data_IF_417615930696
#
_entry.id   IF_417615930696
#
_cell.length_a   1.000
_cell.length_b   1.000
_cell.length_c   1.000
_cell.angle_alpha   90.00
_cell.angle_beta   90.00
_cell.angle_gamma   90.00
#
_symmetry.space_group_name_H-M   'P 1'
#
loop_
_entity.id
_entity.type
_entity.pdbx_description
1 polymer ?
#
# COMPACT_ATOMS: atom_id res chain seq x y z
N UNK A 1 32.41 -16.93 24.64
CA UNK A 1 30.95 -17.17 23.92
C UNK A 1 31.15 -16.95 22.61
N UNK A 2 31.64 -17.78 21.67
CA UNK A 2 31.89 -17.35 20.07
C UNK A 2 30.77 -17.82 19.27
N UNK A 3 29.42 -18.78 19.64
CA UNK A 3 28.14 -19.22 19.09
C UNK A 3 27.19 -18.20 18.70
N UNK A 4 26.79 -17.45 19.42
CA UNK A 4 25.81 -16.53 19.27
C UNK A 4 25.66 -15.46 18.12
N UNK A 5 26.96 -15.29 18.13
CA UNK A 5 27.13 -13.96 16.79
C UNK A 5 27.21 -14.52 15.78
N UNK A 6 27.33 -15.61 15.07
CA UNK A 6 27.73 -16.25 14.26
C UNK A 6 26.17 -16.29 13.28
N UNK A 7 25.35 -17.14 13.59
CA UNK A 7 23.94 -17.39 13.72
C UNK A 7 23.63 -16.14 13.18
N UNK A 8 23.58 -15.18 13.77
CA UNK A 8 22.31 -14.00 13.86
C UNK A 8 23.12 -12.93 12.88
N UNK A 9 24.39 -13.27 12.55
CA UNK A 9 25.71 -12.13 11.89
C UNK A 9 24.85 -11.89 10.72
N UNK A 10 24.76 -13.14 9.66
CA UNK A 10 23.96 -12.96 8.50
C UNK A 10 22.75 -12.34 8.23
N UNK A 11 22.07 -12.24 9.58
CA UNK A 11 20.65 -12.06 8.87
C UNK A 11 20.78 -10.33 9.28
N UNK A 12 21.91 -10.33 10.32
CA UNK A 12 21.74 -8.54 10.48
C UNK A 12 22.40 -8.07 9.55
N UNK A 13 23.83 -8.72 8.85
CA UNK A 13 24.46 -8.36 7.47
C UNK A 13 23.01 -7.58 5.94
N UNK A 14 22.34 -9.17 6.20
CA UNK A 14 21.11 -9.11 5.30
C UNK A 14 20.35 -8.27 5.42
N UNK A 15 19.89 -7.66 6.88
CA UNK A 15 18.87 -6.84 6.66
C UNK A 15 19.85 -5.03 6.58
N UNK A 16 20.56 -5.25 7.06
CA UNK A 16 21.73 -3.76 6.59
C UNK A 16 22.03 -3.89 5.67
N UNK A 17 21.96 -5.02 4.21
CA UNK A 17 22.17 -4.51 3.15
C UNK A 17 20.90 -4.23 2.24
N UNK A 18 19.84 -4.90 2.39
CA UNK A 18 18.15 -4.77 2.42
C UNK A 18 17.77 -3.18 2.68
N UNK A 19 18.31 -3.00 3.79
CA UNK A 19 17.71 -1.36 4.21
C UNK A 19 18.55 -0.44 3.54
N UNK A 20 19.47 -0.42 3.17
CA UNK A 20 20.52 0.58 2.32
C UNK A 20 20.01 0.82 0.69
N UNK A 21 19.82 -0.61 0.15
CA UNK A 21 18.67 -0.66 -1.18
C UNK A 21 17.87 -0.40 -1.13
N UNK A 22 16.72 -0.87 -0.38
CA UNK A 22 15.23 0.49 0.39
C UNK A 22 15.64 1.64 0.13
N UNK A 23 16.42 2.08 1.02
CA UNK A 23 16.81 4.03 0.87
C UNK A 23 16.86 4.49 -0.81
N UNK A 24 17.73 3.54 -1.41
CA UNK A 24 18.04 4.05 -2.60
C UNK A 24 16.29 3.76 -3.35
N UNK A 25 16.02 2.71 -3.60
CA UNK A 25 14.81 2.22 -4.71
C UNK A 25 13.55 3.08 -3.80
N UNK A 26 13.49 3.81 -2.48
CA UNK A 26 12.68 4.63 -2.02
C UNK A 26 12.60 6.16 -2.91
N UNK A 27 14.03 6.81 -3.49
CA UNK A 27 14.46 7.58 -3.65
C UNK A 27 13.81 7.82 -5.03
N UNK A 28 13.79 6.83 -5.65
CA UNK A 28 13.36 6.79 -7.06
C UNK A 28 12.34 6.55 -7.02
N UNK A 29 11.37 5.80 -6.19
CA UNK A 29 9.97 5.82 -5.93
C UNK A 29 9.54 7.43 -5.96
N UNK A 30 9.82 7.92 -5.25
CA UNK A 30 9.87 9.24 -4.49
C UNK A 30 9.25 10.03 -5.79
N UNK A 31 10.45 10.31 -6.35
CA UNK A 31 10.57 10.84 -8.04
C UNK A 31 9.73 10.68 -8.95
N UNK A 32 9.10 8.84 -8.98
CA UNK A 32 8.54 8.83 -10.29
C UNK A 32 7.33 9.12 -9.43
N UNK A 33 6.70 8.89 -8.61
CA UNK A 33 5.38 9.44 -7.53
C UNK A 33 5.37 10.89 -8.17
N UNK A 34 6.16 11.73 -7.33
CA UNK A 34 6.20 13.19 -7.98
C UNK A 34 6.01 13.37 -9.41
N UNK A 35 6.05 12.94 -10.50
CA UNK A 35 6.11 12.84 -11.60
C UNK A 35 4.73 12.76 -12.14
N UNK A 36 4.53 11.13 -11.49
CA UNK A 36 2.86 10.67 -11.86
C UNK A 36 1.68 11.78 -10.82
N UNK A 37 1.99 12.21 -9.93
CA UNK A 37 1.59 13.45 -9.12
C UNK A 37 1.21 14.50 -9.55
N UNK A 38 2.00 15.22 -10.65
CA UNK A 38 2.13 16.39 -11.29
C UNK A 38 1.62 16.06 -12.64
N UNK A 39 1.44 15.10 -13.27
CA UNK A 39 0.90 14.74 -14.11
C UNK A 39 -0.76 14.66 -14.10
N UNK A 40 -1.01 14.05 -12.85
CA UNK A 40 -2.32 13.31 -12.48
C UNK A 40 -3.22 14.74 -12.24
N UNK A 41 -2.60 15.53 -11.29
CA UNK A 41 -3.30 17.04 -11.22
C UNK A 41 -3.83 17.74 -11.77
N UNK A 42 -3.69 17.29 -13.40
CA UNK A 42 -4.19 18.64 -14.38
C UNK A 42 -5.61 18.30 -14.09
N UNK A 43 -6.27 18.72 -14.37
CA UNK A 43 -7.84 19.64 -14.46
C UNK A 43 -8.70 18.14 -15.61
N UNK A 44 -8.14 18.39 -16.77
CA UNK A 44 -8.55 16.98 -17.72
C UNK A 44 -8.66 15.70 -17.82
N UNK A 45 -7.70 15.26 -16.66
CA UNK A 45 -7.74 13.96 -16.14
C UNK A 45 -8.33 13.32 -14.77
N UNK A 46 -9.15 14.33 -14.24
CA UNK A 46 -9.36 14.19 -12.69
C UNK A 46 -11.00 13.63 -13.25
N UNK A 47 -11.23 13.83 -14.33
CA UNK A 47 -12.92 13.75 -15.12
C UNK A 47 -13.24 12.60 -15.43
N UNK A 48 -12.22 11.20 -15.28
CA UNK A 48 -11.89 9.94 -14.90
C UNK A 48 -11.84 9.53 -13.81
N UNK A 49 -12.59 8.45 -13.48
CA UNK A 49 -12.59 7.84 -11.97
C UNK A 49 -10.87 6.80 -11.68
N UNK A 50 -10.66 6.75 -13.00
CA UNK A 50 -9.75 5.56 -12.86
C UNK A 50 -8.23 6.75 -12.32
N UNK A 51 -7.91 7.65 -12.90
CA UNK A 51 -6.97 8.96 -12.55
C UNK A 51 -7.29 9.62 -11.11
N UNK A 52 -8.63 9.70 -10.87
CA UNK A 52 -8.66 10.14 -9.71
C UNK A 52 -8.25 8.93 -8.62
N UNK A 53 -8.68 7.81 -8.63
CA UNK A 53 -8.22 6.80 -7.62
C UNK A 53 -6.83 6.66 -7.53
N UNK A 54 -5.97 6.57 -9.09
CA UNK A 54 -4.64 6.93 -9.15
C UNK A 54 -3.97 7.69 -8.55
N UNK A 55 -5.02 9.07 -8.38
CA UNK A 55 -3.91 10.13 -7.75
C UNK A 55 -4.15 9.41 -6.30
N UNK A 56 -4.93 8.89 -5.66
CA UNK A 56 -5.20 8.70 -4.18
C UNK A 56 -3.87 7.48 -3.99
N UNK A 57 -4.05 6.37 -4.97
CA UNK A 57 -2.44 5.72 -4.68
C UNK A 57 -1.45 6.17 -4.70
N UNK A 58 -1.07 7.36 -5.79
CA UNK A 58 0.11 8.11 -5.76
C UNK A 58 0.31 9.07 -4.68
N UNK A 59 -0.70 9.47 -4.08
CA UNK A 59 -0.53 10.31 -2.25
C UNK A 59 -0.26 8.89 -1.41
N UNK A 60 -0.89 8.41 -1.53
CA UNK A 60 -0.57 7.09 -0.52
C UNK A 60 0.98 6.35 -0.48
N UNK A 61 1.26 6.10 -1.75
CA UNK A 61 2.49 5.48 -2.24
C UNK A 61 4.02 6.66 -1.49
N UNK A 62 3.70 7.86 -1.96
CA UNK A 62 3.86 9.03 -1.68
C UNK A 62 4.58 9.17 0.23
N UNK A 63 3.34 8.74 0.69
CA UNK A 63 3.36 8.95 2.03
C UNK A 63 3.77 7.45 2.77
N UNK A 64 3.71 6.62 2.19
CA UNK A 64 4.78 5.60 2.64
C UNK A 64 6.32 5.61 2.36
N UNK A 65 6.73 6.50 0.85
CA UNK A 65 8.25 6.57 1.10
C UNK A 65 8.81 7.52 2.05
N UNK A 66 8.07 8.72 1.82
CA UNK A 66 8.44 9.34 3.46
C UNK A 66 8.80 9.09 4.42
N UNK A 67 7.77 7.82 4.89
CA UNK A 67 7.81 7.47 6.42
C UNK A 67 9.10 6.68 6.40
N UNK A 68 9.24 5.35 5.07
CA UNK A 68 10.07 4.03 5.07
C UNK A 68 11.73 4.83 5.58
N UNK A 69 12.02 5.69 4.67
CA UNK A 69 13.14 5.97 4.44
C UNK A 69 13.99 6.85 5.41
N UNK A 70 13.39 7.58 6.69
CA UNK A 70 13.72 7.60 7.97
C UNK A 70 13.92 6.48 9.29
N UNK A 71 12.82 5.57 8.60
CA UNK A 71 13.01 4.03 9.51
C UNK A 71 14.07 3.41 9.06
N UNK A 72 14.35 3.26 7.75
CA UNK A 72 15.64 2.64 7.35
C UNK A 72 17.29 3.27 7.77
N UNK A 73 16.68 4.59 8.37
CA UNK A 73 17.87 5.43 8.31
C UNK A 73 18.44 5.00 10.09
N UNK A 74 17.60 5.28 10.61
CA UNK A 74 17.12 4.99 12.37
C UNK A 74 17.58 3.61 12.13
N UNK A 75 17.32 2.83 11.29
CA UNK A 75 17.79 1.06 11.60
C UNK A 75 19.16 1.19 11.47
N UNK A 76 19.89 1.58 10.08
CA UNK A 76 21.13 1.79 10.20
C UNK A 76 21.73 2.34 10.89
N UNK A 77 21.36 3.21 11.64
CA UNK A 77 22.07 3.96 12.68
C UNK A 77 22.15 2.98 13.56
N UNK A 78 21.23 2.95 14.33
CA UNK A 78 21.27 1.34 15.51
C UNK A 78 22.14 0.38 15.00
N UNK A 79 22.35 -0.06 14.19
CA UNK A 79 23.00 -1.23 13.51
C UNK A 79 24.45 -1.09 13.52
N UNK A 80 25.06 0.56 13.46
CA UNK A 80 26.10 0.98 13.53
C UNK A 80 26.62 1.33 14.64
N UNK A 81 25.93 1.64 15.35
CA UNK A 81 26.06 2.47 17.06
C UNK A 81 26.13 0.95 17.37
N UNK A 82 27.79 0.76 18.12
CA UNK A 82 28.20 -0.36 19.45
C UNK A 82 27.52 -0.31 20.49
N UNK A 83 26.74 0.94 21.04
CA UNK A 83 25.84 0.64 21.48
C UNK A 83 24.17 0.55 21.57
N UNK A 84 23.88 0.16 20.29
CA UNK A 84 22.35 0.23 19.54
C UNK A 84 22.02 -0.95 20.22
N UNK A 85 20.18 -0.75 20.63
CA UNK A 85 19.83 -1.83 20.98
C UNK A 85 18.78 -2.06 20.10
N UNK A 86 18.08 -3.15 19.67
CA UNK A 86 17.27 -3.24 18.88
C UNK A 86 16.18 -3.91 19.80
N UNK A 87 15.03 -3.56 19.25
CA UNK A 87 13.32 -3.60 19.82
C UNK A 87 13.30 -2.76 20.92
N UNK A 88 14.18 -1.93 21.44
CA UNK A 88 13.79 -0.83 22.46
C UNK A 88 14.24 0.30 21.62
N UNK A 89 13.43 1.77 22.41
CA UNK A 89 13.71 2.76 21.75
C UNK A 89 13.71 3.86 22.83
N UNK A 90 14.13 5.26 22.41
CA UNK A 90 13.84 6.43 23.18
C UNK A 90 12.24 6.12 22.70
N UNK A 91 12.16 7.37 24.09
CA UNK A 91 10.67 7.86 24.26
C UNK A 91 10.40 8.86 22.84
N UNK A 92 11.02 9.57 22.14
CA UNK A 92 10.78 10.22 20.98
C UNK A 92 10.84 9.48 19.74
N UNK A 93 12.01 8.09 19.94
CA UNK A 93 11.95 7.41 18.68
C UNK A 93 10.91 6.23 18.81
N UNK A 94 10.33 6.24 19.86
CA UNK A 94 8.61 5.33 20.33
C UNK A 94 7.50 5.81 19.38
N UNK A 95 7.31 7.09 20.03
CA UNK A 95 6.49 8.08 19.28
C UNK A 95 6.33 8.16 18.16
N UNK A 96 8.13 8.47 17.53
CA UNK A 96 8.49 8.21 15.99
C UNK A 96 7.32 6.71 14.94
N UNK A 97 8.02 5.55 15.77
CA UNK A 97 8.02 4.96 15.11
C UNK A 97 6.23 4.28 15.29
N UNK A 98 5.78 4.62 16.36
CA UNK A 98 4.12 4.28 16.69
C UNK A 98 3.27 5.07 15.05
N UNK A 99 3.86 6.79 15.10
CA UNK A 99 3.40 7.48 14.00
C UNK A 99 3.38 7.05 13.03
N UNK A 100 4.54 6.45 12.46
CA UNK A 100 5.48 6.19 11.24
C UNK A 100 4.62 4.78 11.10
N UNK A 101 4.37 3.74 11.62
CA UNK A 101 3.78 2.49 11.79
C UNK A 101 1.93 3.40 10.97
N UNK A 102 1.49 3.86 12.23
CA UNK A 102 0.21 4.25 11.68
C UNK A 102 -0.25 4.44 10.40
N UNK A 103 0.33 5.49 10.33
CA UNK A 103 0.38 6.13 8.52
C UNK A 103 0.46 5.29 7.42
N UNK A 104 1.97 4.47 7.64
CA UNK A 104 2.40 3.41 6.48
C UNK A 104 1.19 2.64 6.76
N UNK A 105 0.76 2.10 7.73
CA UNK A 105 -0.52 0.78 7.53
C UNK A 105 -1.88 1.97 7.20
N UNK A 106 -2.37 3.34 7.46
CA UNK A 106 -3.42 3.56 6.65
C UNK A 106 -2.76 3.89 5.04
N UNK A 107 -1.83 4.46 4.70
CA UNK A 107 -1.62 4.42 3.27
C UNK A 107 -1.32 3.13 2.72
N UNK A 108 -1.16 2.01 2.88
CA UNK A 108 -1.16 0.92 2.27
C UNK A 108 -2.78 0.38 2.48
N UNK A 109 -3.43 0.29 3.11
CA UNK A 109 -4.48 -0.27 3.06
C UNK A 109 -5.53 0.48 2.04
N UNK A 110 -5.30 1.73 2.55
CA UNK A 110 -6.05 2.92 1.16
C UNK A 110 -5.82 3.06 -0.19
N UNK A 111 -4.35 2.69 -0.54
CA UNK A 111 -3.67 2.43 -1.70
C UNK A 111 -3.69 0.94 -2.06
N UNK A 112 -3.85 0.11 -1.33
CA UNK A 112 -4.49 -1.64 -1.88
C UNK A 112 -6.11 -1.55 -1.94
N UNK A 113 -6.80 -1.22 -1.64
CA UNK A 113 -8.36 -1.16 -1.60
C UNK A 113 -8.65 -0.11 -3.10
N UNK A 114 -8.10 1.05 -2.74
CA UNK A 114 -7.81 1.59 -4.34
C UNK A 114 -7.55 1.05 -5.29
N UNK A 115 -6.81 0.68 -5.88
CA UNK A 115 -5.69 -0.48 -6.94
C UNK A 115 -7.47 -1.87 -6.93
N UNK A 116 -7.37 -2.02 -6.23
CA UNK A 116 -8.99 -3.43 -6.33
C UNK A 116 -10.23 -2.48 -6.71
N UNK A 117 -10.21 -1.50 -6.58
CA UNK A 117 -11.66 -0.63 -6.80
C UNK A 117 -11.22 0.54 -8.14
N UNK A 118 -9.63 0.26 -8.72
CA UNK A 118 -9.87 1.15 -10.05
C UNK A 118 -9.72 -0.36 -10.84
N UNK A 119 -9.31 -1.24 -10.74
CA UNK A 119 -9.88 -2.93 -11.57
C UNK A 119 -10.90 -3.03 -11.37
N UNK A 120 -11.92 -3.00 -10.60
CA UNK A 120 -13.38 -3.47 -10.68
C UNK A 120 -14.12 -2.11 -11.29
N UNK A 121 -14.19 -1.16 -11.29
CA UNK A 121 -14.63 -0.22 -11.92
C UNK A 121 -14.00 -0.22 -13.40
N UNK A 122 -12.76 -0.23 -14.34
CA UNK A 122 -12.59 -0.58 -15.38
C UNK A 122 -13.34 -2.32 -15.54
N UNK A 123 -13.11 -2.91 -15.22
CA UNK A 123 -14.03 -4.15 -15.53
C UNK A 123 -15.43 -3.87 -15.77
N UNK A 124 -15.78 -3.38 -14.71
CA UNK A 124 -17.27 -3.04 -14.61
C UNK A 124 -18.14 -2.30 -16.12
N UNK A 125 -17.21 -0.91 -16.14
CA UNK A 125 -17.17 -0.35 -17.31
C UNK A 125 -17.26 -0.92 -18.81
N UNK A 126 -16.33 -2.12 -18.47
CA UNK A 126 -16.33 -2.45 -20.06
C UNK A 126 -16.97 -3.68 -20.05
N UNK A 127 -17.65 -4.26 -19.22
CA UNK A 127 -18.96 -5.42 -19.11
C UNK A 127 -20.17 -4.42 -18.86
N UNK A 128 -20.71 -3.61 -18.95
CA UNK A 128 -22.15 -3.31 -18.62
C UNK A 128 -22.00 -1.56 -19.31
N UNK A 129 -21.63 -1.59 -20.39
CA UNK A 129 -21.47 -0.72 -21.30
C UNK A 129 -23.05 -0.02 -21.21
N UNK A 130 -23.73 -0.89 -21.66
CA UNK A 130 -25.40 -0.79 -21.97
C UNK A 130 -26.46 -0.31 -20.49
N UNK A 131 -26.18 -0.54 -19.45
CA UNK A 131 -26.43 -0.41 -18.13
C UNK A 131 -25.98 0.71 -17.52
N UNK A 132 -27.42 1.61 -16.65
CA UNK A 132 -27.53 2.45 -15.50
C UNK A 132 -26.22 2.97 -14.38
N UNK A 133 -26.10 1.23 -14.32
CA UNK A 133 -24.43 1.13 -13.54
C UNK A 133 -23.36 1.60 -13.73
N UNK A 134 -23.23 1.70 -15.78
CA UNK A 134 -22.16 2.19 -16.09
C UNK A 134 -21.64 3.12 -15.98
N UNK A 135 -23.36 4.25 -16.18
CA UNK A 135 -23.04 5.67 -16.46
C UNK A 135 -22.86 6.21 -14.86
N UNK A 136 -23.04 5.62 -13.99
CA UNK A 136 -22.90 6.19 -12.63
C UNK A 136 -21.61 5.63 -11.94
N UNK A 137 -20.81 4.57 -12.38
CA UNK A 137 -19.49 4.48 -11.82
C UNK A 137 -18.64 5.11 -12.88
N UNK A 138 -18.83 5.58 -14.16
CA UNK A 138 -17.91 6.28 -14.82
C UNK A 138 -17.91 8.07 -13.98
N UNK A 139 -19.13 8.52 -13.22
CA UNK A 139 -18.89 9.51 -12.92
C UNK A 139 -17.49 9.73 -11.76
N UNK A 140 -17.13 11.13 -11.99
CA UNK A 140 -16.49 11.34 -10.71
C UNK A 140 -16.93 11.51 -9.43
N UNK A 141 -18.47 11.67 -9.02
CA UNK A 141 -18.71 11.91 -7.73
C UNK A 141 -18.95 10.73 -7.48
N UNK A 142 -18.98 9.53 -8.25
CA UNK A 142 -19.41 8.12 -7.23
C UNK A 142 -17.77 7.81 -6.77
N UNK A 143 -16.81 8.15 -7.91
CA UNK A 143 -15.15 7.77 -7.20
C UNK A 143 -14.85 8.46 -5.61
N UNK A 144 -15.37 10.02 -6.21
CA UNK A 144 -14.56 11.03 -4.41
C UNK A 144 -15.66 9.92 -3.67
N UNK A 145 -16.57 9.64 -3.51
CA UNK A 145 -17.67 8.92 -2.38
C UNK A 145 -17.08 7.64 -1.98
N UNK A 146 -16.51 6.78 -3.04
CA UNK A 146 -15.80 5.62 -3.11
C UNK A 146 -14.94 5.36 -2.26
N UNK A 147 -13.46 6.67 -2.58
CA UNK A 147 -12.86 7.12 -2.09
C UNK A 147 -12.93 7.56 -0.44
N UNK A 148 -13.11 8.67 -0.40
CA UNK A 148 -13.89 9.05 0.88
C UNK A 148 -14.23 7.33 2.03
N UNK A 149 -15.15 6.80 1.28
CA UNK A 149 -15.70 5.48 1.88
C UNK A 149 -14.38 4.51 2.71
N UNK A 150 -13.44 4.37 1.39
CA UNK A 150 -12.21 3.52 1.91
C UNK A 150 -11.23 4.08 2.67
N UNK A 151 -11.00 5.75 3.07
CA UNK A 151 -10.43 6.10 3.65
C UNK A 151 -11.15 6.35 5.30
N UNK A 152 -12.13 6.55 5.05
CA UNK A 152 -13.24 6.44 6.61
C UNK A 152 -12.96 4.80 7.04
N UNK A 153 -12.90 3.73 6.62
CA UNK A 153 -13.05 2.61 6.84
C UNK A 153 -11.78 2.78 7.35
N UNK A 154 -10.69 2.82 6.81
CA UNK A 154 -9.16 2.84 7.28
C UNK A 154 -8.83 3.20 8.48
N UNK A 155 -9.41 4.69 8.83
CA UNK A 155 -8.61 5.29 9.84
C UNK A 155 -9.82 4.83 11.26
N UNK A 156 -10.91 3.97 10.62
CA UNK A 156 -11.60 3.92 12.00
C UNK A 156 -10.56 2.16 12.08
N UNK A 157 -10.06 1.89 11.25
CA UNK A 157 -9.49 0.06 11.38
C UNK A 157 -8.37 0.06 12.26
N UNK A 158 -7.67 1.35 11.67
CA UNK A 158 -6.64 1.40 12.01
C UNK A 158 -6.32 2.17 13.67
N UNK A 159 -7.35 3.12 14.07
CA UNK A 159 -7.69 3.70 15.36
C UNK A 159 -8.00 2.48 15.86
N UNK A 160 -8.70 1.32 15.90
CA UNK A 160 -9.22 0.20 16.44
C UNK A 160 -7.91 -0.52 16.81
N UNK A 161 -6.81 -0.48 15.50
CA UNK A 161 -5.85 -1.69 15.79
C UNK A 161 -4.94 -0.98 16.69
N UNK A 162 -4.26 0.43 16.64
CA UNK A 162 -3.26 1.13 17.19
C UNK A 162 -3.66 1.79 18.68
N UNK A 163 -5.38 1.64 19.22
CA UNK A 163 -5.70 1.37 20.52
C UNK A 163 -5.36 0.09 21.52
N UNK A 164 -5.48 -0.84 20.64
CA UNK A 164 -4.89 -2.22 21.15
C UNK A 164 -3.73 -2.36 20.73
N UNK A 165 -2.93 -2.28 19.82
CA UNK A 165 -1.62 -2.61 19.81
C UNK A 165 -0.43 -2.35 20.94
N UNK A 166 -0.29 -0.42 20.98
CA UNK A 166 0.28 0.20 21.10
C UNK A 166 0.15 0.47 22.98
N UNK A 167 1.29 0.36 23.59
CA UNK A 167 1.33 0.72 24.84
C UNK A 167 2.91 0.96 25.49
N UNK A 168 3.44 2.39 25.49
CA UNK A 168 4.71 2.81 25.84
C UNK A 168 4.73 2.30 27.52
N UNK A 169 5.73 1.46 27.36
CA UNK A 169 6.07 1.03 29.02
C UNK A 169 7.80 1.07 28.99
N UNK A 170 8.14 1.55 30.12
CA UNK A 170 9.61 1.81 30.27
C UNK A 170 10.31 0.14 30.12
N UNK A 171 11.28 -0.26 29.36
CA UNK A 171 12.13 -1.66 29.56
C UNK A 171 12.82 -1.69 30.71
N UNK A 172 12.99 -2.76 31.70
CA UNK A 172 13.62 -2.78 32.44
C UNK A 172 14.96 -2.50 32.26
N UNK A 173 15.60 -2.13 33.42
CA UNK A 173 17.56 -1.75 33.61
C UNK A 173 18.18 -2.72 33.50
N UNK A 174 17.95 -3.79 33.71
CA UNK A 174 18.90 -4.64 33.36
C UNK A 174 18.12 -5.97 31.72
N UNK A 175 17.50 -4.99 30.88
CA UNK A 175 16.77 -5.91 29.43
C UNK A 175 19.06 -5.61 28.85
N UNK A 176 19.28 -7.10 28.03
CA UNK A 176 20.42 -7.60 27.61
C UNK A 176 20.03 -6.83 26.36
N UNK A 177 20.82 -5.96 25.86
CA UNK A 177 20.42 -5.60 24.49
C UNK A 177 21.16 -6.96 23.20
N UNK A 178 20.40 -7.59 23.54
CA UNK A 178 20.75 -9.15 22.63
C UNK A 178 21.79 -9.04 21.95
N UNK A 179 22.12 -8.25 20.77
CA UNK A 179 22.83 -8.04 19.80
C UNK A 179 24.39 -7.15 20.62
N UNK A 180 24.26 -6.95 21.46
CA UNK A 180 25.63 -5.96 22.13
C UNK A 180 26.06 -6.61 23.22
N UNK A 181 25.14 -7.32 24.17
CA UNK A 181 25.84 -8.06 25.24
C UNK A 181 26.13 -6.55 26.28
N UNK A 182 25.81 -5.76 25.85
CA UNK A 182 25.59 -4.08 27.05
C UNK A 182 24.50 -4.12 27.41
N UNK A 183 24.62 -3.41 28.53
CA UNK A 183 23.62 -2.81 29.51
C UNK A 183 23.36 -1.50 29.04
N UNK A 184 21.79 -0.82 28.96
CA UNK A 184 21.58 0.35 28.01
C UNK A 184 21.93 1.49 29.12
N UNK A 185 22.48 2.26 28.76
CA UNK A 185 22.90 3.54 29.50
C UNK A 185 22.04 4.56 29.63
N UNK A 186 20.72 4.30 29.20
CA UNK A 186 19.60 5.30 29.18
C UNK A 186 18.37 4.84 29.08
N UNK A 187 17.29 5.37 30.10
CA UNK A 187 15.76 4.79 30.22
C UNK A 187 15.45 4.16 28.49
N UNK A 188 15.14 3.20 28.60
CA UNK A 188 14.55 2.68 27.27
C UNK A 188 12.81 2.55 27.21
N UNK A 189 12.36 2.33 26.00
CA UNK A 189 10.73 1.92 26.24
C UNK A 189 10.29 0.61 25.22
N UNK A 190 9.32 0.15 25.46
CA UNK A 190 9.02 -1.44 24.96
C UNK A 190 7.95 -0.11 24.35
N UNK A 191 7.24 -0.71 22.87
CA UNK A 191 6.35 -0.02 22.43
C UNK A 191 4.97 -1.53 22.64
N UNK A 192 5.27 -2.95 22.79
CA UNK A 192 4.61 -3.83 23.03
C UNK A 192 5.16 -5.00 23.97
N UNK A 193 4.75 -3.69 25.55
CA UNK A 193 5.02 -3.53 26.94
C UNK A 193 5.08 -5.03 27.33
N UNK A 194 3.40 -5.28 27.11
CA UNK A 194 2.49 -6.48 27.68
C UNK A 194 2.21 -7.76 26.83
N UNK A 195 1.67 -9.06 27.42
CA UNK A 195 1.57 -9.99 26.67
C UNK A 195 0.16 -10.02 26.00
N UNK A 196 -0.59 -8.92 26.09
CA UNK A 196 -1.81 -8.70 25.84
C UNK A 196 -1.69 -7.92 24.29
N UNK A 197 -1.14 -6.55 24.57
CA UNK A 197 -0.54 -5.91 23.36
C UNK A 197 0.49 -6.62 22.46
N UNK A 198 0.91 -7.42 22.65
CA UNK A 198 1.99 -8.30 21.93
C UNK A 198 0.96 -9.55 21.29
N UNK A 199 0.00 -9.82 21.97
CA UNK A 199 -0.75 -11.19 21.16
C UNK A 199 -1.89 -10.21 20.17
N UNK A 200 -2.22 -9.19 20.60
CA UNK A 200 -3.15 -8.04 19.38
C UNK A 200 -2.04 -7.66 18.26
N UNK A 201 -0.42 -7.39 18.79
CA UNK A 201 -0.01 -7.37 17.22
C UNK A 201 0.40 -7.91 16.55
N UNK A 202 0.08 -9.81 16.69
CA UNK A 202 0.22 -10.95 16.18
C UNK A 202 -1.05 -11.07 15.72
N UNK A 203 -2.00 -10.92 16.01
CA UNK A 203 -3.46 -10.99 15.72
C UNK A 203 -3.81 -10.16 14.86
N UNK A 204 -3.45 -9.09 15.05
CA UNK A 204 -3.83 -7.99 13.65
C UNK A 204 -3.08 -7.83 12.84
N UNK A 205 -1.72 -8.54 12.88
CA UNK A 205 -0.23 -8.80 12.06
C UNK A 205 -0.77 -9.89 11.08
N UNK A 206 -1.40 -10.52 11.62
CA UNK A 206 -2.16 -11.87 10.70
C UNK A 206 -3.56 -11.52 9.84
N UNK A 207 -4.39 -10.54 10.14
CA UNK A 207 -5.55 -9.88 9.83
C UNK A 207 -5.07 -9.37 8.81
N UNK A 208 -4.19 -8.52 8.93
CA UNK A 208 -3.31 -7.90 7.08
C UNK A 208 -3.07 -8.72 6.29
N UNK A 209 -2.25 -9.76 6.77
CA UNK A 209 -1.73 -10.90 5.68
C UNK A 209 -2.38 -11.48 5.53
N UNK A 210 -3.95 -11.85 5.85
CA UNK A 210 -5.25 -12.09 5.38
C UNK A 210 -5.92 -11.53 4.43
N UNK A 211 -6.03 -10.12 4.54
CA UNK A 211 -6.63 -9.04 3.53
C UNK A 211 -5.92 -8.68 2.70
N UNK A 212 -4.51 -8.89 2.89
CA UNK A 212 -3.77 -8.67 1.57
C UNK A 212 -3.49 -9.60 0.28
N UNK A 213 -3.38 -10.97 1.00
CA UNK A 213 -4.01 -12.00 0.33
C UNK A 213 -5.34 -12.36 -0.68
N UNK A 214 -6.65 -11.54 0.43
CA UNK A 214 -7.99 -11.23 -0.60
C UNK A 214 -7.62 -10.42 -1.65
N UNK A 215 -7.47 -9.21 -1.18
CA UNK A 215 -7.39 -8.07 -2.36
C UNK A 215 -6.56 -8.44 -3.39
N UNK A 216 -5.29 -9.23 -2.92
CA UNK A 216 -4.55 -10.22 -4.32
C UNK A 216 -5.45 -10.66 -4.92
N UNK A 217 -6.45 -11.85 -4.57
CA UNK A 217 -7.31 -12.80 -5.30
C UNK A 217 -8.27 -11.90 -5.74
N UNK A 218 -9.04 -10.77 -5.40
CA UNK A 218 -9.74 -10.00 -6.01
C UNK A 218 -8.92 -9.02 -7.05
N UNK A 219 -7.89 -8.41 -7.38
CA UNK A 219 -7.35 -7.94 -8.26
C UNK A 219 -7.04 -8.88 -9.26
N UNK A 220 -6.66 -10.27 -9.34
CA UNK A 220 -6.38 -11.06 -10.00
C UNK A 220 -7.38 -11.59 -10.44
N UNK A 221 -8.68 -11.89 -10.35
CA UNK A 221 -10.02 -12.14 -10.87
C UNK A 221 -10.38 -10.65 -11.79
N UNK A 222 -10.42 -9.79 -11.30
CA UNK A 222 -11.28 -8.37 -11.71
C UNK A 222 -10.15 -7.86 -13.36
N UNK A 223 -8.37 -8.65 -13.01
CA UNK A 223 -7.63 -8.26 -13.85
C UNK A 223 -8.15 -9.69 -15.24
N UNK A 224 -8.41 -10.61 -14.51
CA UNK A 224 -8.88 -11.71 -15.98
C UNK A 224 -10.21 -11.81 -16.26
N UNK A 225 -10.92 -11.20 -15.74
CA UNK A 225 -12.34 -10.59 -16.43
C UNK A 225 -11.91 -9.62 -17.29
N UNK A 226 -11.18 -8.92 -17.04
CA UNK A 226 -11.19 -7.27 -17.51
C UNK A 226 -10.54 -7.88 -19.16
N UNK A 227 -9.25 -8.59 -19.10
CA UNK A 227 -8.61 -8.69 -20.45
C UNK A 227 -9.33 -10.11 -20.92
N UNK A 228 -10.19 -10.86 -20.38
CA UNK A 228 -11.23 -12.04 -21.49
C UNK A 228 -12.25 -10.98 -21.91
N UNK A 229 -12.85 -10.00 -21.36
CA UNK A 229 -13.57 -8.45 -22.06
C UNK A 229 -12.99 -7.68 -23.06
N UNK A 230 -11.63 -7.54 -22.93
CA UNK A 230 -11.15 -6.92 -24.17
C UNK A 230 -10.69 -7.65 -25.16
N UNK A 231 -10.61 -9.18 -25.19
CA UNK A 231 -9.99 -10.19 -26.49
C UNK A 231 -11.34 -10.22 -26.96
N UNK A 232 -12.96 -10.08 -26.26
CA UNK A 232 -13.93 -10.35 -26.90
C UNK A 232 -14.53 -9.06 -27.75
N UNK A 233 -14.25 -8.23 -26.75
CA UNK A 233 -14.72 -6.89 -28.04
C UNK A 233 -13.77 -7.31 -29.41
N UNK A 234 -12.25 -6.78 -28.91
CA UNK A 234 -11.47 -7.31 -29.94
C UNK A 234 -11.88 -7.81 -31.19
N UNK A 235 -12.70 -9.47 -30.72
CA UNK A 235 -13.28 -10.17 -31.54
C UNK A 235 -14.53 -9.63 -32.68
N UNK A 236 -15.17 -8.94 -31.79
CA UNK A 236 -16.12 -8.38 -32.57
C UNK A 236 -16.70 -7.36 -33.65
N UNK A 237 -15.45 -6.32 -33.06
CA UNK A 237 -15.56 -5.11 -34.19
C UNK A 237 -14.67 -5.37 -35.12
N UNK A 238 -13.34 -6.37 -35.32
CA UNK A 238 -13.09 -7.07 -36.93
C UNK A 238 -14.11 -7.38 -37.94
N UNK A 239 -15.00 -7.98 -36.82
CA UNK A 239 -16.07 -9.04 -37.91
C UNK A 239 -17.35 -8.18 -38.91
N UNK A 240 -17.64 -6.68 -37.65
CA UNK A 240 -18.35 -5.96 -38.23
C UNK A 240 -17.69 -4.79 -39.33
N UNK A 241 -16.61 -4.63 -39.13
CA UNK A 241 -15.79 -3.81 -40.35
C UNK A 241 -15.96 -4.75 -41.32
N UNK A 242 -15.61 -6.25 -41.46
CA UNK A 242 -15.60 -6.79 -42.42
C UNK A 242 -17.60 -7.37 -43.55
N UNK A 243 -18.24 -6.93 -42.29
CA UNK A 243 -19.59 -7.18 -42.77
C UNK A 243 -20.35 -5.68 -43.47
N UNK A 244 -19.86 -4.96 -42.91
CA UNK A 244 -19.87 -3.54 -43.51
C UNK A 244 -20.07 -3.29 -44.78
N UNK A 245 -18.63 -3.80 -45.33
CA UNK A 245 -17.83 -3.83 -46.69
C UNK A 245 -18.57 -4.47 -47.15
N UNK A 246 -19.86 -5.46 -47.24
CA UNK A 246 -20.18 -6.29 -48.53
C UNK A 246 -21.97 -5.76 -48.45
N UNK A 247 -22.31 -4.97 -47.83
CA UNK A 247 -23.57 -4.68 -48.68
C UNK A 247 -23.41 -3.95 -49.89
N UNK A 248 -23.81 -4.39 -50.81
CA UNK A 248 -23.55 -3.45 -52.51
C UNK A 248 -24.51 -2.31 -52.65
N UNK A 249 -23.81 -1.67 -52.81
CA UNK A 249 -24.68 -0.20 -53.19
C UNK A 249 -25.81 -0.18 -54.60
N UNK A 250 -27.11 0.10 -54.74
CA UNK A 250 -27.83 0.46 -55.79
C UNK A 250 -29.26 0.04 -55.52
N UNK A 251 -30.02 -0.04 -54.94
CA UNK A 251 -30.91 1.11 -55.83
C UNK A 251 -31.86 2.07 -55.52
N UNK A 252 -31.74 3.50 -54.94
CA UNK A 252 -32.82 4.22 -55.29
C UNK A 252 -33.49 4.73 -56.52
N UNK A 253 -34.09 4.22 -56.62
CA UNK A 253 -35.06 5.16 -57.52
C UNK A 253 -36.02 5.95 -57.27
N UNK A 254 -35.82 7.45 -57.59
CA UNK A 254 -36.58 8.37 -56.82
C UNK A 254 -38.24 8.65 -58.35
N UNK A 255 -38.99 8.89 -58.40
CA UNK A 255 -40.29 8.77 -59.23
C UNK A 255 -39.71 10.42 -59.42
#
# INVERSE_FOLDING_TARGET
MKGVYNEFAFVLLFEFLFRHLNVLISIFGIIFNILHFSVLIRKPLRTEPVFIMMLVICICDLLQLFIMIPDDIIYINKTRDPNGCFGVNTYSEAIYVIAADILARFASFVSTWMAVLMVAFKAASIQFVSSSWSTTLLEPSTTYKASTIVIVISVIYISICSYMKFKIMPARWDFPCLYTNRLAKRQLYLIYGTPAEQNANFFFTMVEGYMEVVQLIFFAISTFFLVKNIHKWKKIVPENYMDNSREPAGQHSIS
#
